data_IF_397463836615
#
_entry.id   IF_397463836615
#
_cell.length_a   1.000
_cell.length_b   1.000
_cell.length_c   1.000
_cell.angle_alpha   90.00
_cell.angle_beta   90.00
_cell.angle_gamma   90.00
#
_symmetry.space_group_name_H-M   'P 1'
#
loop_
_entity.id
_entity.type
_entity.pdbx_description
1 polymer ?
#
# COMPACT_ATOMS: atom_id res chain seq x y z
N UNK A 1 7.60 -3.28 -25.75
CA UNK A 1 7.03 -3.97 -24.52
C UNK A 1 6.31 -2.70 -23.68
N UNK A 2 5.04 -3.16 -23.59
CA UNK A 2 3.65 -2.17 -23.76
C UNK A 2 4.25 -1.25 -22.07
N UNK A 3 3.53 -0.58 -22.52
CA UNK A 3 3.04 0.32 -20.64
C UNK A 3 2.23 -0.67 -19.91
N UNK A 4 2.45 -1.12 -18.82
CA UNK A 4 1.73 -1.37 -17.89
C UNK A 4 0.87 -0.78 -17.40
N UNK A 5 -0.40 0.12 -17.93
CA UNK A 5 -1.23 0.92 -17.12
C UNK A 5 -1.74 0.08 -16.40
N UNK A 6 -1.09 0.06 -15.37
CA UNK A 6 -2.05 -0.36 -14.17
C UNK A 6 -3.45 0.08 -14.17
N UNK A 7 -4.46 -0.45 -14.82
CA UNK A 7 -5.68 -0.02 -15.17
C UNK A 7 -6.41 -0.58 -13.94
N UNK A 8 -6.09 0.56 -12.96
CA UNK A 8 -7.69 0.43 -11.82
C UNK A 8 -8.79 0.55 -11.98
N UNK A 9 -9.81 -0.49 -11.52
CA UNK A 9 -11.03 -0.47 -11.67
C UNK A 9 -11.85 -0.18 -10.66
N UNK A 10 -13.39 -0.03 -10.64
CA UNK A 10 -13.89 0.53 -9.79
C UNK A 10 -14.27 -0.91 -8.91
N UNK A 11 -14.39 -1.92 -9.08
CA UNK A 11 -14.28 -3.43 -9.16
C UNK A 11 -13.74 -3.29 -8.00
N UNK A 12 -12.23 -3.65 -8.23
CA UNK A 12 -11.07 -4.12 -7.26
C UNK A 12 -10.98 -3.10 -6.41
N UNK A 13 -11.77 -1.66 -6.05
CA UNK A 13 -11.58 -0.35 -4.87
C UNK A 13 -12.54 -0.83 -4.15
N UNK A 14 -13.67 -1.79 -4.49
CA UNK A 14 -15.15 -2.17 -3.54
C UNK A 14 -14.65 -3.45 -3.37
N UNK A 15 -13.66 -4.40 -3.73
CA UNK A 15 -12.75 -5.06 -2.79
C UNK A 15 -12.30 -5.42 -1.96
N UNK A 16 -11.32 -4.16 -2.47
CA UNK A 16 -10.48 -3.32 -1.13
C UNK A 16 -11.17 -2.97 0.11
N UNK A 17 -12.02 -2.44 -0.01
CA UNK A 17 -13.04 -1.50 0.93
C UNK A 17 -13.53 -2.39 1.87
N UNK A 18 -14.60 -3.54 0.60
CA UNK A 18 -15.31 -5.09 1.76
C UNK A 18 -13.94 -5.87 2.52
N UNK A 19 -12.76 -6.04 1.77
CA UNK A 19 -12.21 -6.56 2.73
C UNK A 19 -11.43 -5.72 4.02
N UNK A 20 -11.23 -4.44 4.08
CA UNK A 20 -10.82 -3.57 4.77
C UNK A 20 -11.90 -3.43 6.44
N UNK A 21 -13.32 -3.72 5.68
CA UNK A 21 -14.65 -3.54 6.66
C UNK A 21 -14.43 -4.90 7.02
N UNK A 22 -14.13 -6.39 6.25
CA UNK A 22 -14.65 -7.74 6.88
C UNK A 22 -13.36 -7.89 8.05
N UNK A 23 -12.30 -7.27 7.72
CA UNK A 23 -10.96 -7.44 8.87
C UNK A 23 -11.45 -6.40 10.11
N UNK A 24 -12.02 -5.40 9.83
CA UNK A 24 -12.65 -4.68 10.97
C UNK A 24 -14.05 -5.02 11.53
N UNK A 25 -14.73 -6.09 10.92
CA UNK A 25 -15.54 -6.91 11.83
C UNK A 25 -15.41 -8.07 12.86
N UNK A 26 -14.37 -8.62 12.35
CA UNK A 26 -13.56 -9.98 13.30
C UNK A 26 -13.94 -10.15 14.36
N UNK A 27 -13.20 -8.68 14.97
CA UNK A 27 -13.22 -8.87 16.68
C UNK A 27 -15.04 -8.82 17.12
N UNK A 28 -15.90 -8.13 16.41
CA UNK A 28 -17.26 -8.08 16.63
C UNK A 28 -17.68 -9.91 16.16
N UNK A 29 -17.26 -10.57 15.45
CA UNK A 29 -17.82 -11.89 15.00
C UNK A 29 -17.19 -13.13 16.17
N UNK A 30 -15.97 -12.87 16.19
CA UNK A 30 -14.91 -13.50 17.43
C UNK A 30 -15.95 -13.31 18.84
N UNK A 31 -16.33 -12.02 19.55
CA UNK A 31 -17.18 -11.85 20.50
C UNK A 31 -18.51 -12.50 20.32
N UNK A 32 -19.13 -12.63 18.91
CA UNK A 32 -20.20 -13.13 19.10
C UNK A 32 -20.18 -14.69 19.23
N UNK A 33 -18.94 -14.99 18.48
CA UNK A 33 -19.22 -16.56 18.60
C UNK A 33 -19.20 -17.14 20.36
N UNK A 34 -18.46 -16.35 20.93
CA UNK A 34 -18.43 -16.59 22.89
C UNK A 34 -19.85 -16.64 22.98
N UNK A 35 -21.22 -15.49 22.80
CA UNK A 35 -21.84 -15.14 22.75
C UNK A 35 -22.90 -16.17 22.48
N UNK A 36 -22.54 -17.04 21.50
CA UNK A 36 -23.46 -18.22 20.66
C UNK A 36 -22.60 -19.52 21.38
N UNK A 37 -22.01 -19.68 22.30
CA UNK A 37 -21.32 -20.76 22.70
C UNK A 37 -21.65 -20.86 23.84
N UNK A 38 -21.85 -19.97 24.82
CA UNK A 38 -22.60 -19.36 26.14
C UNK A 38 -23.97 -19.97 26.53
N UNK A 39 -24.52 -19.39 24.78
CA UNK A 39 -26.44 -19.60 24.71
C UNK A 39 -26.38 -21.47 25.03
N UNK A 40 -25.64 -22.15 24.28
CA UNK A 40 -25.49 -23.53 23.97
C UNK A 40 -25.26 -24.40 25.78
N UNK A 41 -24.06 -23.60 26.10
CA UNK A 41 -24.13 -24.03 27.22
C UNK A 41 -25.68 -24.11 28.43
N UNK A 42 -26.34 -22.38 28.09
CA UNK A 42 -27.21 -22.44 29.15
C UNK A 42 -28.70 -23.36 28.50
N UNK A 43 -28.61 -23.69 27.26
CA UNK A 43 -29.32 -24.72 26.68
C UNK A 43 -29.11 -26.25 27.45
N UNK A 44 -28.15 -26.32 27.88
CA UNK A 44 -27.84 -27.52 28.58
C UNK A 44 -26.80 -28.43 27.28
N UNK A 45 -26.48 -27.82 26.43
CA UNK A 45 -25.47 -28.25 25.25
C UNK A 45 -24.24 -28.33 25.98
N UNK A 46 -23.07 -29.42 25.86
CA UNK A 46 -21.65 -29.03 25.84
C UNK A 46 -20.75 -28.16 24.77
N UNK A 47 -20.30 -26.98 24.96
CA UNK A 47 -19.96 -26.45 23.81
C UNK A 47 -18.82 -26.80 23.11
N UNK A 48 -18.39 -26.82 21.85
CA UNK A 48 -17.50 -27.04 21.32
C UNK A 48 -16.77 -25.56 20.81
N UNK A 49 -15.72 -25.15 21.23
CA UNK A 49 -14.96 -24.11 21.06
C UNK A 49 -14.07 -23.78 19.97
N UNK A 50 -14.06 -23.49 19.04
CA UNK A 50 -13.04 -23.09 18.12
C UNK A 50 -11.88 -22.73 18.70
N UNK A 51 -10.64 -23.61 17.99
CA UNK A 51 -9.13 -23.16 18.63
C UNK A 51 -8.52 -21.42 18.09
N UNK A 52 -8.38 -20.80 19.16
CA UNK A 52 -8.11 -19.89 19.01
C UNK A 52 -6.77 -19.72 18.29
N UNK A 53 -6.65 -19.02 17.09
CA UNK A 53 -5.77 -18.72 16.09
C UNK A 53 -4.96 -17.22 16.34
N UNK A 54 -3.41 -17.25 16.32
CA UNK A 54 -2.85 -15.89 16.21
C UNK A 54 -3.24 -15.27 15.26
N UNK A 55 -3.54 -15.41 14.10
CA UNK A 55 -3.94 -14.79 12.83
C UNK A 55 -4.91 -13.81 12.85
N UNK A 56 -5.93 -13.86 13.76
CA UNK A 56 -6.86 -13.16 13.67
C UNK A 56 -6.47 -11.57 14.86
N UNK A 57 -5.28 -11.85 15.19
CA UNK A 57 -4.86 -10.81 16.04
C UNK A 57 -3.92 -9.77 15.11
N UNK A 58 -3.90 -10.21 14.21
CA UNK A 58 -2.94 -9.21 12.86
C UNK A 58 -4.00 -8.78 12.16
N UNK A 59 -5.36 -8.80 11.82
CA UNK A 59 -6.78 -8.43 10.94
C UNK A 59 -6.78 -7.12 11.42
N UNK A 60 -7.21 -6.95 12.61
CA UNK A 60 -7.34 -5.26 13.18
C UNK A 60 -6.10 -4.58 12.82
N UNK A 61 -5.03 -4.72 12.39
CA UNK A 61 -4.09 -3.78 12.28
C UNK A 61 -3.90 -3.65 10.68
N UNK A 62 -4.08 -4.48 10.31
CA UNK A 62 -4.45 -4.92 8.46
C UNK A 62 -5.75 -3.99 8.38
N UNK A 63 -6.48 -3.99 8.74
CA UNK A 63 -8.08 -3.29 8.73
C UNK A 63 -7.75 -2.11 8.98
N UNK A 64 -6.98 -1.44 9.72
CA UNK A 64 -6.23 -0.13 9.65
C UNK A 64 -5.42 0.50 8.70
N UNK A 65 -4.49 -0.22 8.41
CA UNK A 65 -3.25 0.26 7.40
C UNK A 65 -4.27 0.17 6.09
N UNK A 66 -5.36 -0.92 5.70
CA UNK A 66 -5.81 -0.76 4.33
C UNK A 66 -6.88 0.50 4.35
N UNK A 67 -7.59 1.20 5.38
CA UNK A 67 -8.50 1.85 5.95
C UNK A 67 -7.62 3.25 5.21
N UNK A 68 -6.18 3.33 6.11
CA UNK A 68 -5.48 4.88 5.67
C UNK A 68 -4.89 4.69 4.46
N UNK A 69 -4.72 3.44 3.74
CA UNK A 69 -3.76 3.62 2.00
C UNK A 69 -3.59 4.87 1.72
N UNK A 70 -4.72 5.19 1.44
CA UNK A 70 -4.96 6.32 0.56
C UNK A 70 -4.02 7.66 0.84
N UNK A 71 -3.84 7.98 2.48
CA UNK A 71 -3.28 8.69 3.12
C UNK A 71 -2.03 8.88 3.17
N UNK A 72 -1.50 7.06 3.32
CA UNK A 72 0.30 6.86 2.76
C UNK A 72 0.56 7.26 1.32
N UNK A 73 0.03 6.94 0.62
CA UNK A 73 0.00 7.17 -0.99
C UNK A 73 -0.12 8.76 -1.06
N UNK A 74 -1.53 9.77 -0.65
CA UNK A 74 -0.93 10.87 -0.93
C UNK A 74 -0.20 11.96 -0.08
N UNK A 75 0.31 11.14 1.00
CA UNK A 75 1.14 12.08 1.24
C UNK A 75 3.18 11.68 0.72
N UNK A 76 2.76 10.69 0.06
CA UNK A 76 4.02 10.25 -1.06
C UNK A 76 4.18 11.33 -2.18
N UNK A 77 3.07 11.21 -2.70
CA UNK A 77 2.14 11.84 -3.34
C UNK A 77 3.04 13.46 -3.44
N UNK A 78 1.91 13.78 -2.60
CA UNK A 78 2.84 15.41 -1.76
C UNK A 78 4.12 15.89 -2.16
N UNK A 79 4.63 14.88 -1.35
CA UNK A 79 6.10 14.92 -0.65
C UNK A 79 7.02 14.70 -2.16
N UNK A 80 6.69 13.83 -3.02
CA UNK A 80 7.70 13.58 -4.30
C UNK A 80 7.41 14.78 -4.67
N UNK A 81 5.77 15.40 -5.41
CA UNK A 81 6.03 16.55 -6.39
C UNK A 81 6.54 17.56 -5.68
N UNK A 82 6.86 17.77 -4.68
CA UNK A 82 7.67 19.19 -3.82
C UNK A 82 8.87 18.93 -4.46
N UNK A 83 9.99 17.62 -4.44
CA UNK A 83 11.24 17.41 -4.51
C UNK A 83 11.02 17.74 -6.23
N UNK A 84 10.27 16.92 -7.15
CA UNK A 84 10.39 17.41 -8.37
C UNK A 84 10.17 18.79 -8.70
N UNK A 85 9.61 19.36 -8.29
CA UNK A 85 9.87 20.79 -8.91
C UNK A 85 11.20 21.58 -8.32
N UNK A 86 11.67 21.41 -7.26
CA UNK A 86 13.05 21.61 -6.82
C UNK A 86 13.70 20.79 -7.82
N UNK A 87 13.91 19.29 -8.12
CA UNK A 87 14.79 19.42 -9.15
C UNK A 87 14.63 19.48 -10.36
N UNK A 88 13.53 20.38 -11.08
CA UNK A 88 12.96 21.20 -12.53
C UNK A 88 13.59 22.52 -11.91
N UNK A 89 13.54 23.35 -10.85
CA UNK A 89 13.97 24.45 -10.85
C UNK A 89 15.50 24.23 -10.64
N UNK A 90 16.27 23.15 -10.06
CA UNK A 90 17.61 22.80 -10.04
C UNK A 90 18.05 22.67 -11.73
N UNK A 91 17.43 21.68 -12.32
CA UNK A 91 17.91 21.44 -13.88
C UNK A 91 17.71 22.70 -14.92
N UNK A 92 17.07 23.39 -14.70
CA UNK A 92 16.71 24.65 -15.41
C UNK A 92 17.95 25.76 -14.77
N UNK A 93 18.42 25.86 -13.72
CA UNK A 93 19.58 26.33 -13.64
C UNK A 93 20.78 25.79 -13.98
N UNK A 94 20.83 24.54 -13.62
CA UNK A 94 22.23 24.29 -14.53
C UNK A 94 22.59 24.45 -16.23
N UNK A 95 21.17 24.28 -16.82
CA UNK A 95 21.20 24.90 -18.40
C UNK A 95 21.79 26.14 -18.47
N UNK A 96 21.03 27.19 -17.75
CA UNK A 96 21.40 28.59 -17.67
C UNK A 96 22.67 28.89 -16.94
N UNK A 97 23.32 28.11 -16.52
CA UNK A 97 25.24 28.42 -16.13
C UNK A 97 25.87 27.73 -17.26
N UNK A 98 25.27 26.59 -18.03
CA UNK A 98 25.83 25.88 -19.33
C UNK A 98 25.91 26.86 -20.34
N UNK A 99 24.48 27.80 -20.32
CA UNK A 99 24.38 28.90 -21.44
C UNK A 99 25.78 30.12 -21.51
N UNK A 100 25.71 30.21 -20.27
CA UNK A 100 26.53 31.91 -19.79
C UNK A 100 28.40 30.69 -19.86
N UNK A 101 28.06 29.80 -19.09
CA UNK A 101 29.44 29.15 -19.55
C UNK A 101 29.80 28.23 -20.68
N UNK A 102 30.48 27.51 -20.40
CA UNK A 102 30.40 26.10 -21.61
C UNK A 102 29.96 24.52 -21.35
N UNK A 103 29.27 23.78 -21.87
CA UNK A 103 29.19 22.42 -21.97
C UNK A 103 30.80 21.76 -21.72
N UNK A 104 31.72 22.12 -21.49
CA UNK A 104 32.89 21.51 -21.04
C UNK A 104 33.63 21.99 -19.66
N UNK A 105 32.86 23.07 -19.20
CA UNK A 105 33.10 23.91 -17.90
C UNK A 105 33.47 22.81 -16.37
N UNK A 106 34.30 22.59 -16.16
CA UNK A 106 34.46 21.49 -15.25
C UNK A 106 33.37 21.86 -13.97
N UNK A 107 33.07 21.16 -13.18
CA UNK A 107 31.64 21.43 -12.62
C UNK A 107 32.57 21.78 -10.66
N UNK A 108 33.63 21.64 -10.91
CA UNK A 108 34.21 22.28 -9.34
C UNK A 108 34.51 23.56 -9.57
N UNK A 109 35.01 24.18 -10.61
CA UNK A 109 35.14 25.78 -11.07
C UNK A 109 33.78 26.15 -11.21
N UNK A 110 32.78 26.13 -11.54
CA UNK A 110 31.27 26.44 -11.07
C UNK A 110 30.77 26.91 -9.56
N UNK A 111 30.77 28.08 -9.42
CA UNK A 111 30.16 28.62 -8.35
C UNK A 111 28.44 28.39 -8.02
N UNK A 112 28.41 27.29 -7.16
CA UNK A 112 27.35 26.32 -6.54
C UNK A 112 26.20 27.31 -6.27
N UNK A 113 26.74 28.65 -5.62
CA UNK A 113 25.51 29.67 -5.12
C UNK A 113 24.93 30.36 -6.40
N UNK A 114 25.20 29.86 -7.45
CA UNK A 114 24.49 30.05 -8.67
C UNK A 114 23.17 29.43 -9.13
N UNK A 115 23.11 28.52 -8.25
CA UNK A 115 21.72 27.48 -8.23
C UNK A 115 20.76 27.71 -7.63
N UNK A 116 19.10 28.06 -7.21
CA UNK A 116 18.56 28.49 -6.29
C UNK A 116 19.02 27.45 -5.56
N UNK A 117 18.85 26.66 -5.46
CA UNK A 117 18.80 25.06 -4.35
C UNK A 117 19.80 25.16 -3.29
N UNK A 118 20.45 26.34 -3.53
CA UNK A 118 21.70 26.39 -2.52
C UNK A 118 21.28 27.17 -1.24
N UNK A 119 20.31 28.14 -1.73
CA UNK A 119 19.55 28.93 -1.05
C UNK A 119 18.47 28.30 0.08
N UNK A 120 18.19 27.01 -0.19
CA UNK A 120 17.42 26.35 1.03
C UNK A 120 17.73 26.28 1.90
N UNK A 121 16.70 26.31 2.89
CA UNK A 121 16.44 26.53 4.12
C UNK A 121 16.70 25.45 4.99
N UNK A 122 16.86 23.93 4.11
CA UNK A 122 16.51 23.01 4.77
C UNK A 122 17.54 22.01 4.66
N UNK A 123 18.69 21.24 4.82
CA UNK A 123 19.13 20.42 3.94
C UNK A 123 19.08 18.65 4.84
N UNK A 124 19.74 18.38 4.24
CA UNK A 124 19.47 16.41 4.91
C UNK A 124 20.24 15.91 6.07
N UNK A 125 22.10 16.37 5.52
CA UNK A 125 23.04 16.72 5.83
C UNK A 125 23.41 18.18 6.35
N UNK A 126 24.54 18.55 5.38
CA UNK A 126 25.26 19.44 5.46
C UNK A 126 24.91 20.54 4.66
N UNK A 127 24.89 22.23 5.22
CA UNK A 127 24.87 22.98 3.68
C UNK A 127 25.77 22.94 2.80
N UNK A 128 25.56 23.19 1.25
CA UNK A 128 26.32 23.20 0.70
C UNK A 128 27.79 23.97 0.26
N UNK A 129 28.54 23.13 0.18
CA UNK A 129 29.78 24.06 -0.13
C UNK A 129 30.36 23.91 -1.59
N UNK A 130 29.88 22.82 -2.69
CA UNK A 130 30.14 22.98 -3.60
C UNK A 130 28.52 22.76 -4.72
N UNK A 131 29.07 22.29 -6.18
CA UNK A 131 27.82 22.01 -6.75
C UNK A 131 27.39 20.36 -6.73
N UNK A 132 28.60 19.64 -6.58
CA UNK A 132 28.59 18.29 -5.70
C UNK A 132 27.54 18.26 -4.85
N UNK A 133 27.26 18.96 -3.90
CA UNK A 133 26.22 18.62 -2.38
C UNK A 133 25.13 18.73 -2.78
N UNK A 134 25.04 19.62 -3.82
CA UNK A 134 23.63 20.34 -4.12
C UNK A 134 23.01 18.73 -5.07
N UNK A 135 23.52 18.21 -5.55
CA UNK A 135 23.19 17.36 -6.42
C UNK A 135 22.57 15.67 -5.70
N UNK A 136 23.86 15.97 -4.48
CA UNK A 136 24.15 14.76 -3.21
C UNK A 136 22.79 14.90 -2.74
N UNK A 137 22.38 16.36 -2.29
CA UNK A 137 20.94 16.59 -1.58
C UNK A 137 19.83 16.37 -2.03
N UNK A 138 19.58 16.46 -3.07
CA UNK A 138 18.72 15.65 -4.58
C UNK A 138 18.61 14.07 -4.44
N UNK A 139 19.85 13.81 -4.70
CA UNK A 139 20.14 12.25 -3.93
C UNK A 139 19.32 11.26 -2.65
N UNK A 140 20.17 12.03 -1.86
CA UNK A 140 19.26 11.71 -0.76
C UNK A 140 17.84 12.29 -0.33
N UNK A 141 17.29 13.14 -0.89
CA UNK A 141 15.87 13.59 -0.63
C UNK A 141 15.19 12.30 -1.43
N UNK A 142 15.43 11.77 -2.74
CA UNK A 142 15.03 10.82 -3.14
C UNK A 142 15.09 9.36 -3.15
N UNK A 143 15.92 9.03 -2.19
CA UNK A 143 16.49 7.86 -1.42
C UNK A 143 15.25 7.91 -0.51
N UNK A 144 14.68 9.11 -0.03
CA UNK A 144 13.83 8.59 1.20
C UNK A 144 12.45 8.50 0.23
N UNK A 145 11.80 8.84 -0.89
CA UNK A 145 10.80 8.41 -1.41
C UNK A 145 10.64 6.94 -2.16
N UNK A 146 12.12 6.94 -2.90
CA UNK A 146 12.25 5.36 -2.71
C UNK A 146 11.94 4.26 -1.62
N UNK A 147 12.84 4.48 -0.74
CA UNK A 147 12.71 4.21 0.85
C UNK A 147 11.13 4.30 1.34
N UNK A 148 10.09 4.67 1.10
CA UNK A 148 8.46 4.88 1.23
C UNK A 148 7.96 3.75 0.03
N UNK A 149 8.35 3.66 -1.11
CA UNK A 149 7.36 2.64 -1.45
C UNK A 149 8.38 1.60 -1.67
N UNK A 150 9.08 1.21 -1.28
CA UNK A 150 10.22 0.08 -1.07
C UNK A 150 8.89 -0.78 0.64
N UNK A 151 8.38 0.04 1.06
CA UNK A 151 7.81 -0.26 2.59
C UNK A 151 6.72 -0.75 1.73
N UNK A 152 5.93 -0.79 1.15
CA UNK A 152 5.01 -0.76 0.29
C UNK A 152 4.94 -2.31 -0.55
N UNK A 153 5.87 -2.43 -0.93
CA UNK A 153 6.89 -3.62 -1.53
C UNK A 153 6.68 -4.77 -0.54
N UNK A 154 7.05 -4.48 0.60
CA UNK A 154 6.87 -5.44 2.00
C UNK A 154 5.17 -5.14 2.64
N UNK A 155 4.62 -4.19 2.45
CA UNK A 155 3.52 -4.83 3.70
C UNK A 155 2.64 -5.25 2.36
N UNK A 156 2.33 -5.33 0.84
CA UNK A 156 1.75 -5.82 0.25
C UNK A 156 1.89 -6.89 0.19
N UNK A 157 3.11 -7.54 0.17
CA UNK A 157 3.69 -8.95 0.65
C UNK A 157 3.15 -9.47 1.82
N UNK A 158 3.57 -8.59 3.05
CA UNK A 158 2.77 -8.93 4.27
C UNK A 158 1.32 -9.70 4.30
N UNK A 159 0.26 -8.18 3.78
CA UNK A 159 -0.96 -8.36 3.78
C UNK A 159 -1.34 -9.57 2.50
N UNK A 160 -1.04 -10.24 1.57
CA UNK A 160 -1.01 -11.00 0.83
C UNK A 160 -1.04 -12.38 1.72
N UNK A 161 0.15 -12.55 2.27
CA UNK A 161 0.29 -13.58 2.74
C UNK A 161 -0.31 -14.03 4.23
N UNK A 162 -0.36 -12.84 5.02
CA UNK A 162 -1.67 -12.79 6.10
C UNK A 162 -3.72 -13.06 5.71
N UNK A 163 -3.68 -12.31 4.51
CA UNK A 163 -4.37 -12.88 3.68
C UNK A 163 -4.87 -14.16 3.56
N UNK A 164 -4.26 -14.90 2.74
CA UNK A 164 -3.72 -16.32 2.51
C UNK A 164 -4.06 -17.53 4.26
N UNK A 165 -3.56 -16.62 4.86
CA UNK A 165 -3.47 -17.54 6.14
C UNK A 165 -4.53 -17.64 6.99
N UNK A 166 -5.21 -16.35 7.02
CA UNK A 166 -6.66 -15.91 7.24
C UNK A 166 -7.63 -16.87 7.01
N UNK A 167 -8.46 -16.59 5.81
CA UNK A 167 -8.81 -17.36 4.96
C UNK A 167 -9.35 -18.58 5.08
N UNK A 168 -8.33 -19.84 5.29
CA UNK A 168 -8.87 -21.05 5.82
C UNK A 168 -9.34 -21.23 7.25
N UNK A 169 -8.44 -20.33 8.21
CA UNK A 169 -8.82 -20.23 9.72
C UNK A 169 -10.35 -19.67 9.90
N UNK A 170 -10.82 -18.59 9.63
CA UNK A 170 -12.29 -18.01 9.43
C UNK A 170 -12.92 -18.98 8.76
N UNK A 171 -12.85 -19.54 7.61
CA UNK A 171 -13.59 -20.80 7.10
C UNK A 171 -13.91 -22.00 8.31
N UNK A 172 -12.81 -22.69 9.04
CA UNK A 172 -13.21 -23.61 9.93
C UNK A 172 -13.53 -23.39 10.67
N UNK A 173 -13.14 -21.73 11.35
CA UNK A 173 -14.26 -21.43 13.01
C UNK A 173 -15.43 -21.61 12.66
N UNK A 174 -15.94 -20.63 11.22
CA UNK A 174 -17.58 -20.75 10.74
C UNK A 174 -18.07 -22.11 10.72
N UNK A 175 -17.61 -22.92 10.17
CA UNK A 175 -17.72 -24.40 9.95
C UNK A 175 -17.53 -25.07 11.27
N UNK A 176 -16.84 -24.63 12.15
CA UNK A 176 -17.04 -25.42 13.66
C UNK A 176 -18.31 -25.72 13.99
N UNK A 177 -18.71 -27.31 14.31
CA UNK A 177 -19.75 -27.54 15.03
C UNK A 177 -20.08 -26.63 16.63
N UNK A 178 -21.31 -26.14 16.80
CA UNK A 178 -21.46 -25.63 18.19
C UNK A 178 -21.27 -25.89 19.55
N UNK A 179 -21.60 -27.57 19.21
CA UNK A 179 -21.64 -28.15 20.48
C UNK A 179 -20.91 -30.15 20.23
N UNK A 180 -20.64 -30.47 20.92
CA UNK A 180 -20.16 -31.98 20.94
C UNK A 180 -20.72 -32.60 20.49
N UNK A 181 -22.13 -32.48 21.26
CA UNK A 181 -22.90 -33.55 20.80
C UNK A 181 -23.82 -33.56 19.74
N UNK A 182 -23.67 -32.67 18.37
CA UNK A 182 -24.29 -33.04 17.71
C UNK A 182 -23.13 -32.18 16.49
N UNK A 183 -23.18 -32.24 15.38
CA UNK A 183 -22.36 -32.17 14.09
C UNK A 183 -23.07 -30.53 13.69
N UNK A 184 -24.03 -30.69 13.92
CA UNK A 184 -25.09 -29.19 13.24
C UNK A 184 -25.76 -28.90 14.98
N UNK A 185 -25.91 -27.15 15.12
CA UNK A 185 -25.66 -26.52 14.18
C UNK A 185 -24.12 -25.82 14.52
N UNK A 186 -23.78 -25.26 12.78
CA UNK A 186 -22.15 -24.99 13.14
C UNK A 186 -22.27 -23.31 13.84
N UNK A 187 -21.02 -23.22 13.90
CA UNK A 187 -20.72 -21.45 14.55
C UNK A 187 -21.61 -20.25 13.76
N UNK A 188 -21.37 -20.52 12.70
CA UNK A 188 -21.98 -19.86 11.50
C UNK A 188 -23.28 -19.74 11.23
N UNK A 189 -23.70 -20.90 11.48
CA UNK A 189 -25.38 -21.21 11.62
C UNK A 189 -25.85 -20.28 13.21
N UNK A 190 -25.19 -20.60 14.10
CA UNK A 190 -25.71 -20.30 15.32
C UNK A 190 -25.69 -18.75 15.20
N UNK A 191 -24.66 -18.16 14.55
CA UNK A 191 -24.39 -16.64 14.75
C UNK A 191 -25.86 -16.29 13.82
N UNK A 192 -26.18 -16.76 12.95
CA UNK A 192 -27.32 -16.30 12.11
C UNK A 192 -28.86 -16.42 12.62
N UNK A 193 -28.88 -16.94 13.84
CA UNK A 193 -29.84 -17.68 14.67
C UNK A 193 -30.91 -16.36 15.12
N UNK A 194 -29.61 -15.41 15.27
CA UNK A 194 -30.32 -14.27 16.19
C UNK A 194 -30.16 -12.49 15.23
N UNK A 195 -30.01 -11.66 15.14
CA UNK A 195 -29.89 -10.26 14.84
C UNK A 195 -28.92 -9.83 15.89
N UNK A 196 -28.96 -9.90 16.91
CA UNK A 196 -27.87 -9.61 18.02
C UNK A 196 -25.99 -10.34 17.12
N UNK A 197 -26.30 -11.34 17.59
CA UNK A 197 -25.04 -12.11 16.92
C UNK A 197 -24.74 -12.13 15.27
N UNK A 198 -25.98 -11.70 14.47
CA UNK A 198 -25.99 -12.00 13.09
C UNK A 198 -24.08 -10.77 12.91
N UNK A 199 -23.13 -11.19 11.79
CA UNK A 199 -21.99 -10.57 11.33
C UNK A 199 -22.76 -9.33 10.34
N UNK A 200 -22.17 -8.19 10.49
CA UNK A 200 -22.56 -7.29 9.87
C UNK A 200 -21.85 -7.17 8.28
N UNK A 201 -23.25 -7.43 7.38
CA UNK A 201 -22.63 -8.07 5.89
C UNK A 201 -23.13 -7.29 4.78
N UNK A 202 -22.54 -6.47 3.53
CA UNK A 202 -23.38 -6.16 2.81
C UNK A 202 -23.66 -7.31 1.62
N UNK A 203 -24.40 -8.15 2.25
CA UNK A 203 -24.96 -9.11 1.17
C UNK A 203 -26.40 -9.24 0.97
N UNK A 204 -27.79 -9.25 0.01
CA UNK A 204 -28.60 -9.56 0.12
C UNK A 204 -28.68 -11.05 -0.05
N UNK A 205 -29.15 -11.45 1.33
CA UNK A 205 -29.68 -13.54 1.25
C UNK A 205 -30.70 -13.69 0.33
N UNK A 206 -30.94 -14.78 -0.24
CA UNK A 206 -32.02 -14.74 -0.62
C UNK A 206 -32.88 -15.40 0.33
N UNK A 207 -32.83 -15.71 1.51
CA UNK A 207 -34.22 -16.72 2.65
C UNK A 207 -33.68 -15.55 3.81
N UNK A 208 -34.58 -16.34 4.70
CA UNK A 208 -34.61 -15.75 6.60
C UNK A 208 -34.01 -17.28 6.68
N UNK A 209 -33.88 -17.96 6.27
CA UNK A 209 -33.17 -19.58 6.98
C UNK A 209 -32.09 -19.12 7.00
N UNK A 210 -31.79 -19.67 8.55
CA UNK A 210 -30.18 -19.03 9.08
C UNK A 210 -29.28 -19.60 8.35
N UNK A 211 -29.55 -20.95 8.03
CA UNK A 211 -28.63 -22.37 7.60
C UNK A 211 -28.12 -21.79 6.08
N UNK A 212 -29.07 -21.09 5.70
CA UNK A 212 -28.75 -20.80 3.76
C UNK A 212 -28.22 -19.57 4.00
N UNK A 213 -28.28 -18.66 4.98
CA UNK A 213 -27.53 -17.50 5.56
C UNK A 213 -26.43 -17.21 5.67
N UNK A 214 -26.22 -18.44 6.48
CA UNK A 214 -24.58 -18.92 7.09
C UNK A 214 -23.82 -19.18 5.62
N UNK A 215 -24.40 -19.92 4.57
CA UNK A 215 -23.83 -20.61 3.55
C UNK A 215 -23.30 -19.38 2.59
N UNK A 216 -24.78 -18.90 2.15
CA UNK A 216 -24.35 -17.65 1.60
C UNK A 216 -23.17 -16.71 2.20
N UNK A 217 -23.25 -16.51 3.32
CA UNK A 217 -22.31 -15.55 4.20
C UNK A 217 -20.70 -15.73 3.96
N UNK A 218 -20.78 -17.27 4.21
CA UNK A 218 -19.32 -18.12 4.05
C UNK A 218 -18.70 -17.79 2.57
N UNK A 219 -19.36 -18.73 1.47
CA UNK A 219 -19.39 -18.33 -0.04
C UNK A 219 -18.65 -16.79 -0.43
N UNK A 220 -19.51 -15.69 0.05
CA UNK A 220 -19.47 -14.32 -0.36
C UNK A 220 -18.19 -14.11 0.32
N UNK A 221 -17.91 -14.40 2.03
CA UNK A 221 -16.38 -14.08 2.07
C UNK A 221 -15.47 -15.19 1.84
N UNK A 222 -15.58 -16.27 1.52
CA UNK A 222 -14.50 -16.98 0.21
C UNK A 222 -14.30 -16.50 -1.38
N UNK A 223 -15.29 -15.81 -1.40
CA UNK A 223 -14.99 -15.16 -2.91
C UNK A 223 -14.40 -13.64 -2.64
N UNK A 224 -14.79 -13.04 -1.45
CA UNK A 224 -14.03 -12.11 -0.92
C UNK A 224 -12.50 -12.20 -0.70
N UNK A 225 -12.33 -13.11 -0.40
CA UNK A 225 -10.64 -13.40 -0.22
C UNK A 225 -9.89 -13.66 -1.34
N UNK A 226 -10.46 -14.82 -2.46
CA UNK A 226 -10.10 -14.93 -3.69
C UNK A 226 -10.15 -13.66 -4.54
N UNK A 227 -10.73 -12.82 -4.42
CA UNK A 227 -10.61 -11.18 -5.03
C UNK A 227 -9.56 -10.43 -4.51
N UNK A 228 -9.40 -10.41 -3.32
CA UNK A 228 -8.41 -9.64 -2.52
C UNK A 228 -6.92 -9.88 -3.08
N UNK A 229 -6.88 -11.18 -2.64
CA UNK A 229 -5.76 -12.14 -3.07
C UNK A 229 -5.45 -11.51 -4.59
N UNK A 230 -5.95 -11.61 -5.42
CA UNK A 230 -5.55 -11.54 -7.10
C UNK A 230 -4.90 -9.74 -6.97
N UNK A 231 -6.08 -9.21 -6.47
CA UNK A 231 -6.01 -7.57 -6.27
C UNK A 231 -4.55 -7.02 -5.68
N UNK A 232 -4.57 -7.61 -4.19
CA UNK A 232 -3.27 -7.17 -3.49
C UNK A 232 -1.94 -8.02 -4.39
N UNK A 233 -1.73 -8.99 -4.76
CA UNK A 233 -0.56 -9.35 -5.70
C UNK A 233 -0.82 -8.05 -6.71
N UNK A 234 -1.64 -7.71 -7.60
CA UNK A 234 -1.09 -6.44 -8.52
C UNK A 234 -1.21 -5.46 -7.93
N UNK A 235 -1.24 -5.24 -6.86
CA UNK A 235 -0.75 -3.89 -5.73
C UNK A 235 1.08 -3.82 -5.53
N UNK A 236 1.01 -5.07 -5.26
CA UNK A 236 3.03 -5.68 -5.16
C UNK A 236 3.57 -5.82 -6.29
N UNK A 237 2.80 -6.52 -7.38
CA UNK A 237 3.54 -6.14 -8.94
C UNK A 237 3.92 -4.48 -9.32
N UNK A 238 2.52 -4.27 -9.01
CA UNK A 238 2.60 -2.50 -8.84
C UNK A 238 3.71 -1.45 -8.28
N UNK A 239 3.56 -1.74 -6.55
CA UNK A 239 4.68 -1.27 -6.10
C UNK A 239 6.30 -1.96 -6.17
N UNK A 240 6.58 -2.97 -6.71
CA UNK A 240 8.01 -3.45 -6.95
C UNK A 240 8.16 -2.71 -8.25
N UNK A 241 7.40 -2.56 -9.50
CA UNK A 241 7.58 -1.83 -10.79
C UNK A 241 7.90 -0.22 -10.09
N UNK A 242 7.27 0.58 -9.40
CA UNK A 242 7.51 2.12 -9.07
C UNK A 242 9.12 1.93 -8.28
N UNK A 243 9.13 0.75 -7.23
CA UNK A 243 10.11 0.84 -6.58
C UNK A 243 11.36 0.76 -7.67
N UNK A 244 11.50 -0.23 -8.77
CA UNK A 244 12.22 -0.55 -9.30
C UNK A 244 12.76 1.03 -10.40
N UNK A 245 11.53 1.78 -11.01
CA UNK A 245 12.12 2.87 -11.40
C UNK A 245 12.68 3.71 -11.09
N UNK A 246 12.19 4.08 -9.36
CA UNK A 246 12.72 5.25 -8.54
C UNK A 246 13.95 5.09 -7.86
N UNK A 247 14.69 3.20 -8.20
CA UNK A 247 15.78 3.42 -7.64
C UNK A 247 16.59 3.65 -8.76
N UNK A 248 16.29 3.18 -10.09
CA UNK A 248 17.06 3.90 -11.27
C UNK A 248 17.20 5.44 -11.03
N UNK A 249 16.50 6.30 -10.80
CA UNK A 249 15.75 7.44 -10.61
C UNK A 249 17.26 7.41 -9.29
N UNK A 250 17.30 7.00 -8.19
CA UNK A 250 18.44 7.47 -6.90
C UNK A 250 19.47 7.07 -7.53
N UNK A 251 19.83 6.45 -8.42
CA UNK A 251 20.94 5.81 -9.15
C UNK A 251 21.55 6.61 -10.24
N UNK A 252 20.84 7.10 -10.80
CA UNK A 252 20.72 8.03 -11.72
C UNK A 252 21.36 9.65 -11.54
N UNK A 253 20.79 10.32 -10.34
CA UNK A 253 20.81 11.12 -9.32
C UNK A 253 22.31 11.20 -8.83
N UNK A 254 22.90 10.07 -8.29
CA UNK A 254 24.47 9.62 -7.59
C UNK A 254 25.04 9.55 -8.43
N UNK A 255 25.21 9.06 -9.69
CA UNK A 255 25.95 9.40 -10.81
C UNK A 255 26.12 11.02 -10.95
N UNK A 256 24.98 11.68 -11.10
CA UNK A 256 24.96 13.38 -11.68
C UNK A 256 26.04 13.61 -10.72
N UNK A 257 25.86 13.35 -9.16
CA UNK A 257 26.90 13.90 -8.65
C UNK A 257 28.58 13.77 -8.31
N UNK A 258 28.93 12.51 -8.91
CA UNK A 258 29.79 12.70 -10.01
C UNK A 258 30.26 12.84 -11.39
N UNK A 259 29.06 13.79 -11.26
CA UNK A 259 29.77 14.71 -13.12
C UNK A 259 30.75 15.65 -13.11
N UNK A 260 31.71 15.21 -14.18
CA UNK A 260 33.12 16.15 -14.40
C UNK A 260 32.72 17.22 -14.80
N UNK A 261 31.54 17.45 -15.58
CA UNK A 261 31.50 18.35 -16.59
C UNK A 261 30.04 19.15 -16.30
N UNK A 262 29.78 20.29 -16.64
CA UNK A 262 28.37 20.95 -16.85
C UNK A 262 27.18 20.01 -17.87
N UNK A 263 27.84 19.39 -18.81
CA UNK A 263 27.12 18.59 -20.29
C UNK A 263 26.93 17.59 -19.68
N UNK A 264 28.05 17.13 -19.04
CA UNK A 264 27.33 15.32 -18.44
C UNK A 264 26.35 15.74 -17.27
N UNK A 265 26.23 16.80 -16.49
CA UNK A 265 25.42 16.80 -15.18
C UNK A 265 24.15 17.18 -15.91
N UNK A 266 23.90 18.58 -17.03
CA UNK A 266 22.71 18.53 -17.65
C UNK A 266 21.91 17.24 -18.07
N UNK A 267 22.58 16.49 -18.60
CA UNK A 267 22.51 14.98 -19.71
C UNK A 267 21.67 13.92 -18.64
N UNK A 268 22.65 14.01 -17.38
CA UNK A 268 21.86 13.07 -16.31
C UNK A 268 20.77 13.69 -15.58
N UNK A 269 20.35 14.77 -15.54
CA UNK A 269 19.96 15.22 -14.98
C UNK A 269 18.32 15.45 -15.88
N UNK A 270 18.38 15.54 -17.07
CA UNK A 270 17.07 15.43 -18.33
C UNK A 270 17.25 14.01 -18.09
N UNK A 271 18.05 12.94 -17.74
CA UNK A 271 17.50 11.67 -18.00
C UNK A 271 16.57 11.56 -16.85
N UNK A 272 16.73 11.71 -15.84
CA UNK A 272 15.90 11.65 -14.52
C UNK A 272 14.41 12.37 -14.36
N UNK A 273 14.67 13.91 -15.24
CA UNK A 273 13.43 14.15 -15.62
C UNK A 273 12.37 13.31 -16.10
N UNK A 274 12.47 12.98 -17.25
CA UNK A 274 11.90 11.95 -17.92
C UNK A 274 11.33 10.40 -16.86
N UNK A 275 12.85 9.79 -16.43
CA UNK A 275 12.23 8.84 -15.58
C UNK A 275 10.84 9.05 -14.79
N UNK A 276 11.25 10.26 -13.89
CA UNK A 276 10.32 10.64 -12.64
C UNK A 276 8.83 11.00 -13.49
N UNK A 277 9.16 11.20 -14.57
CA UNK A 277 7.70 11.93 -14.99
C UNK A 277 6.76 10.30 -15.22
N UNK A 278 7.35 9.41 -15.30
CA UNK A 278 6.87 8.22 -15.37
C UNK A 278 6.71 7.32 -14.13
N UNK A 279 7.11 7.63 -13.09
CA UNK A 279 7.13 7.40 -11.43
C UNK A 279 5.67 8.13 -11.23
N UNK A 280 5.97 9.51 -11.50
CA UNK A 280 4.77 10.21 -11.16
C UNK A 280 3.31 9.99 -11.54
N UNK A 281 3.45 9.37 -13.20
CA UNK A 281 2.30 9.53 -13.57
C UNK A 281 1.49 7.54 -12.69
N UNK A 282 2.65 6.85 -13.12
CA UNK A 282 1.94 5.79 -11.99
C UNK A 282 1.39 6.22 -10.67
N UNK A 283 2.11 6.52 -9.59
CA UNK A 283 1.75 7.14 -8.57
C UNK A 283 0.15 8.02 -8.17
N UNK A 284 0.32 8.66 -9.22
CA UNK A 284 -0.74 9.72 -9.11
C UNK A 284 -1.92 8.99 -9.69
N UNK A 285 -2.13 8.06 -10.78
CA UNK A 285 -2.76 6.95 -11.22
C UNK A 285 -3.66 6.24 -9.94
N UNK A 286 -2.21 5.88 -9.47
CA UNK A 286 -3.15 4.79 -8.04
C UNK A 286 -3.49 5.45 -7.29
N UNK A 287 -2.89 6.75 -6.68
CA UNK A 287 -3.71 7.46 -5.53
C UNK A 287 -4.70 8.34 -5.96
N UNK A 288 -5.68 8.43 -7.21
CA UNK A 288 -6.64 8.70 -7.76
C UNK A 288 -7.62 7.70 -7.63
N UNK A 289 -7.21 6.34 -8.21
CA UNK A 289 -7.99 5.16 -7.54
C UNK A 289 -8.00 5.20 -6.27
N UNK A 290 -7.65 5.66 -5.26
CA UNK A 290 -7.40 5.10 -3.87
C UNK A 290 -8.53 6.54 -3.20
N UNK A 291 -8.67 7.15 -3.71
CA UNK A 291 -9.30 8.80 -3.76
C UNK A 291 -10.51 8.10 -3.75
N UNK A 292 -11.21 7.82 -4.75
CA UNK A 292 -12.66 7.10 -5.37
C UNK A 292 -13.38 6.32 -4.29
#
# INVERSE_FOLDING_TARGET
MDQLGHEWTRAQRKTLDRYARFLGSLRSILNNISVVLERRRSAGHQPSVPAMDSRWNNAFFNGQYLSALWGYVNALDISLKKDVEVLAVFSRDALDVTARFSRREAIEQVDFRLFNLSRSARWLLAPPTKVEDLTHELHLRFINHRSAIRQWVFRFDELYRESLGLSPVFISAMDHRACRCHTQPSVAQMLFQEAVTTPAWDLVYSSRDASIRAVEYKADIALLFKEFNSLIGQMGVFAQDLYRRMEDVVLTLRRASYAVRLGELNSRLSAVMNALGQCMALLENFETWLRK
#
